data_IF_862727954885
#
_entry.id   IF_862727954885
#
_cell.length_a   1.000
_cell.length_b   1.000
_cell.length_c   1.000
_cell.angle_alpha   90.00
_cell.angle_beta   90.00
_cell.angle_gamma   90.00
#
_symmetry.space_group_name_H-M   'P 1'
#
loop_
_entity.id
_entity.type
_entity.pdbx_description
1 polymer ?
#
# COMPACT_ATOMS: atom_id res chain seq x y z
N UNK A 1 -1.79 1.75 -10.46
CA UNK A 1 -3.42 2.68 -9.77
C UNK A 1 -4.26 2.92 -11.05
N UNK A 2 -4.30 3.20 -11.85
CA UNK A 2 -5.32 2.59 -12.91
C UNK A 2 -6.21 2.20 -12.61
N UNK A 3 -5.98 0.43 -12.25
CA UNK A 3 -6.79 -0.54 -12.42
C UNK A 3 -7.65 -0.57 -10.86
N UNK A 4 -6.73 -0.28 -9.67
CA UNK A 4 -7.59 0.25 -8.75
C UNK A 4 -8.95 1.17 -9.31
N UNK A 5 -7.93 2.71 -9.46
CA UNK A 5 -9.18 3.58 -9.37
C UNK A 5 -10.79 3.12 -10.13
N UNK A 6 -10.51 2.16 -11.58
CA UNK A 6 -11.55 1.82 -12.37
C UNK A 6 -12.88 0.94 -11.08
N UNK A 7 -11.93 -0.10 -10.42
CA UNK A 7 -12.59 -0.60 -9.16
C UNK A 7 -13.02 -0.23 -8.54
N UNK A 8 -12.77 1.05 -8.17
CA UNK A 8 -13.05 2.14 -6.90
C UNK A 8 -14.58 2.20 -7.19
N UNK A 9 -14.42 2.83 -8.80
CA UNK A 9 -16.10 3.25 -9.21
C UNK A 9 -17.09 2.31 -9.10
N UNK A 10 -17.14 1.01 -8.87
CA UNK A 10 -17.65 -0.27 -8.87
C UNK A 10 -18.45 0.51 -7.11
N UNK A 11 -20.25 -0.23 -7.48
CA UNK A 11 -20.92 -0.05 -6.28
C UNK A 11 -20.51 -1.21 -5.66
N UNK A 12 -20.43 -1.25 -4.04
CA UNK A 12 -20.02 -2.33 -3.24
C UNK A 12 -21.05 -3.68 -4.11
N UNK A 13 -21.98 -3.67 -4.09
CA UNK A 13 -23.03 -4.67 -4.82
C UNK A 13 -22.13 -5.06 -6.09
N UNK A 14 -22.14 -4.73 -6.55
CA UNK A 14 -21.23 -4.64 -8.14
C UNK A 14 -20.17 -5.54 -7.71
N UNK A 15 -18.85 -5.20 -6.71
CA UNK A 15 -18.06 -5.40 -6.79
C UNK A 15 -17.87 -7.00 -6.17
N UNK A 16 -18.91 -6.67 -5.14
CA UNK A 16 -18.95 -8.49 -4.40
C UNK A 16 -19.25 -9.43 -4.94
N UNK A 17 -20.02 -9.26 -6.31
CA UNK A 17 -21.06 -10.25 -7.13
C UNK A 17 -19.99 -10.78 -8.36
N UNK A 18 -18.82 -10.29 -8.24
CA UNK A 18 -18.13 -10.56 -9.59
C UNK A 18 -17.03 -11.21 -9.19
N UNK A 19 -16.41 -12.16 -9.22
CA UNK A 19 -14.91 -13.03 -8.48
C UNK A 19 -13.75 -12.09 -9.81
N UNK A 20 -13.86 -11.80 -10.35
CA UNK A 20 -12.77 -11.18 -11.40
C UNK A 20 -12.37 -10.07 -11.02
N UNK A 21 -13.63 -9.50 -10.96
CA UNK A 21 -13.44 -8.24 -10.19
C UNK A 21 -12.29 -8.25 -8.81
N UNK A 22 -12.80 -8.80 -7.77
CA UNK A 22 -12.45 -9.29 -6.91
C UNK A 22 -11.23 -9.82 -6.78
N UNK A 23 -10.63 -11.01 -7.54
CA UNK A 23 -9.47 -11.18 -7.59
C UNK A 23 -8.74 -9.84 -8.37
N UNK A 24 -8.73 -9.09 -9.00
CA UNK A 24 -7.78 -8.29 -10.17
C UNK A 24 -7.97 -7.32 -9.24
N UNK A 25 -9.03 -6.92 -7.70
CA UNK A 25 -8.43 -5.88 -7.35
C UNK A 25 -7.27 -6.41 -6.33
N UNK A 26 -7.62 -7.75 -5.34
CA UNK A 26 -7.02 -8.18 -4.80
C UNK A 26 -5.28 -7.71 -5.16
N UNK A 27 -4.89 -8.82 -6.08
CA UNK A 27 -4.10 -8.50 -7.24
C UNK A 27 -3.13 -7.34 -7.19
N UNK A 28 -4.05 -6.37 -7.78
CA UNK A 28 -3.27 -4.89 -8.31
C UNK A 28 -2.73 -4.30 -6.55
N UNK A 29 -3.56 -4.72 -5.91
CA UNK A 29 -3.31 -3.61 -4.22
C UNK A 29 -2.17 -4.84 -3.49
N UNK A 30 -1.99 -5.65 -3.72
CA UNK A 30 -0.56 -7.09 -3.21
C UNK A 30 0.23 -6.21 -4.22
N UNK A 31 0.17 -5.57 -5.80
CA UNK A 31 1.22 -5.13 -6.60
C UNK A 31 1.58 -3.62 -5.98
N UNK A 32 0.71 -3.23 -5.63
CA UNK A 32 1.01 -1.42 -5.16
C UNK A 32 1.19 -1.37 -4.19
N UNK A 33 1.29 -2.10 -3.25
CA UNK A 33 1.82 -2.19 -1.79
C UNK A 33 3.21 -2.56 -2.27
N UNK A 34 3.56 -3.65 -2.76
CA UNK A 34 4.71 -4.19 -2.69
C UNK A 34 5.76 -2.86 -3.89
N UNK A 35 5.16 -2.47 -4.45
CA UNK A 35 5.66 -1.45 -5.29
C UNK A 35 6.11 -0.11 -4.25
N UNK A 36 5.29 0.07 -3.57
CA UNK A 36 5.96 1.21 -2.39
C UNK A 36 6.72 1.06 -1.08
N UNK A 37 6.91 -0.58 -0.94
CA UNK A 37 7.96 -1.07 -0.39
C UNK A 37 9.44 -1.24 -1.38
N UNK A 38 9.41 -1.81 -2.44
CA UNK A 38 10.97 -1.71 -3.36
C UNK A 38 10.99 -0.05 -3.68
N UNK A 39 10.22 0.90 -3.81
CA UNK A 39 10.66 2.50 -3.63
C UNK A 39 11.39 2.48 -2.17
N UNK A 40 10.63 2.81 -1.45
CA UNK A 40 11.25 2.38 -0.47
C UNK A 40 13.14 1.58 -0.05
N UNK A 41 12.75 0.49 -0.20
CA UNK A 41 13.99 -0.18 -0.36
C UNK A 41 15.30 0.49 -1.15
N UNK A 42 14.82 1.19 -2.18
CA UNK A 42 15.97 1.36 -3.33
C UNK A 42 16.37 2.56 -2.60
N UNK A 43 15.39 3.30 -1.82
CA UNK A 43 16.35 4.98 -1.48
C UNK A 43 17.46 4.40 -0.34
N UNK A 44 16.69 3.60 0.76
CA UNK A 44 17.10 3.08 1.95
C UNK A 44 18.97 2.21 1.68
N UNK A 45 18.50 1.51 0.38
CA UNK A 45 20.03 0.91 0.22
C UNK A 45 21.33 1.93 -0.56
N UNK A 46 20.29 2.57 -1.49
CA UNK A 46 21.29 4.04 -2.01
C UNK A 46 22.00 4.80 -1.14
N UNK A 47 21.28 5.27 0.15
CA UNK A 47 21.27 5.75 1.30
C UNK A 47 22.18 5.37 2.09
N UNK A 48 22.50 4.30 2.05
CA UNK A 48 23.34 3.06 3.60
C UNK A 48 22.10 3.54 4.79
N UNK A 49 20.96 3.74 4.88
CA UNK A 49 19.91 3.57 5.71
C UNK A 49 19.77 1.97 6.73
N UNK A 50 19.50 2.03 7.94
CA UNK A 50 19.70 0.87 8.27
C UNK A 50 19.03 -0.38 7.40
N UNK A 51 18.99 -1.40 7.65
CA UNK A 51 18.48 -2.51 7.10
C UNK A 51 17.48 -2.89 7.39
N UNK A 52 16.35 -2.80 6.69
CA UNK A 52 14.79 -3.24 7.67
C UNK A 52 14.99 -4.44 7.67
N UNK A 53 13.86 -5.00 8.72
CA UNK A 53 13.36 -6.24 9.33
C UNK A 53 12.58 -7.12 8.37
N UNK A 54 11.40 -6.45 8.07
CA UNK A 54 10.17 -6.57 7.51
C UNK A 54 9.76 -5.31 6.49
N UNK A 55 8.28 -5.61 6.01
CA UNK A 55 7.95 -4.31 4.83
C UNK A 55 7.24 -3.28 6.47
N UNK A 56 6.94 -3.80 7.35
CA UNK A 56 6.47 -2.65 8.26
C UNK A 56 7.52 -2.02 8.81
N UNK A 57 8.71 -2.39 9.42
CA UNK A 57 10.25 -1.77 9.23
C UNK A 57 10.96 -0.62 8.26
N UNK A 58 10.16 -1.22 7.19
CA UNK A 58 10.79 -0.59 5.75
C UNK A 58 10.08 1.13 6.33
N UNK A 59 9.03 1.12 6.61
CA UNK A 59 8.19 2.47 6.44
C UNK A 59 8.70 3.43 7.93
N UNK A 60 9.17 1.99 9.11
CA UNK A 60 9.73 2.78 9.92
C UNK A 60 11.56 3.70 10.00
N UNK A 61 11.88 2.68 8.88
CA UNK A 61 12.94 3.39 8.27
C UNK A 61 13.21 4.62 7.52
N UNK A 62 12.06 4.99 7.47
CA UNK A 62 11.65 5.92 6.26
C UNK A 62 11.36 7.35 7.16
N UNK A 63 10.70 6.62 8.03
CA UNK A 63 9.98 7.68 9.42
C UNK A 63 10.81 8.39 9.91
N UNK A 64 12.17 7.70 10.20
CA UNK A 64 13.44 7.83 10.92
C UNK A 64 14.44 8.57 10.11
N UNK A 65 14.07 8.87 9.26
CA UNK A 65 14.71 9.69 8.21
C UNK A 65 13.77 10.62 7.70
N UNK A 66 12.90 10.98 8.31
CA UNK A 66 12.51 12.30 8.16
C UNK A 66 11.09 12.60 6.53
N UNK A 67 10.77 11.15 5.95
CA UNK A 67 10.16 10.92 4.99
C UNK A 67 8.83 11.18 5.10
N UNK A 68 8.18 10.67 6.25
CA UNK A 68 6.48 10.18 6.59
C UNK A 68 6.76 10.80 8.29
N UNK A 69 5.69 11.52 8.49
CA UNK A 69 5.68 11.60 9.83
C UNK A 69 4.73 10.11 10.81
N UNK A 70 4.53 10.23 12.11
CA UNK A 70 4.11 9.33 12.60
C UNK A 70 3.00 8.33 12.12
N UNK A 71 1.73 9.38 11.67
CA UNK A 71 0.80 8.89 11.56
C UNK A 71 0.63 8.32 10.03
N UNK A 72 1.08 9.20 9.90
CA UNK A 72 1.26 8.87 8.25
C UNK A 72 1.66 7.38 8.21
N UNK A 73 3.07 7.19 8.70
CA UNK A 73 3.79 5.73 8.56
C UNK A 73 3.01 4.89 9.25
N UNK A 74 2.13 5.38 10.31
CA UNK A 74 1.62 4.02 11.02
C UNK A 74 0.01 3.56 9.75
N UNK A 75 -0.22 4.36 9.08
CA UNK A 75 -1.33 3.98 7.96
C UNK A 75 -0.29 3.34 7.05
N UNK A 76 0.55 3.24 6.69
CA UNK A 76 1.40 2.49 5.53
C UNK A 76 1.84 1.06 6.76
N UNK A 77 2.51 0.79 7.67
CA UNK A 77 2.10 -0.30 8.63
C UNK A 77 1.04 -0.84 8.75
N UNK A 78 -0.26 -0.71 8.52
CA UNK A 78 -1.42 -1.83 7.99
C UNK A 78 -1.76 -2.00 6.88
N UNK A 79 -1.58 -0.93 5.99
CA UNK A 79 -1.37 -1.25 4.64
C UNK A 79 -0.65 -2.78 4.28
N UNK A 80 0.40 -2.61 4.77
CA UNK A 80 1.42 -3.49 5.26
C UNK A 80 1.36 -5.36 5.64
N UNK A 81 0.67 -4.84 6.39
CA UNK A 81 0.08 -5.79 7.88
C UNK A 81 -1.35 -6.18 6.63
N UNK A 82 -1.83 -5.50 6.34
CA UNK A 82 -3.13 -5.72 5.37
C UNK A 82 -2.62 -6.86 4.03
N UNK A 83 -1.79 -6.50 3.24
CA UNK A 83 -0.98 -7.11 2.15
C UNK A 83 -0.61 -8.50 2.78
N UNK A 84 -0.08 -8.41 3.61
CA UNK A 84 0.09 -10.01 4.50
C UNK A 84 -1.31 -10.95 4.61
N UNK A 85 -1.77 -10.38 5.06
CA UNK A 85 -3.33 -11.14 5.18
C UNK A 85 -3.60 -11.59 3.97
N UNK A 86 -3.72 -10.57 2.56
CA UNK A 86 -4.17 -11.24 1.23
C UNK A 86 -3.46 -12.21 0.62
N UNK A 87 -2.06 -12.26 1.12
CA UNK A 87 -0.92 -13.04 0.58
C UNK A 87 -0.90 -14.37 1.52
N UNK A 88 -1.23 -14.60 2.25
CA UNK A 88 -1.11 -15.94 3.96
C UNK A 88 -2.21 -16.04 3.60
N UNK A 89 -3.36 -15.51 4.29
CA UNK A 89 -4.66 -15.99 4.42
C UNK A 89 -5.35 -15.37 3.40
N UNK A 90 -5.41 -15.01 2.19
CA UNK A 90 -6.30 -14.48 1.46
C UNK A 90 -7.85 -15.27 1.74
N UNK A 91 -8.40 -15.60 2.28
CA UNK A 91 -9.52 -16.42 2.25
C UNK A 91 -10.36 -16.23 3.06
N UNK A 92 -9.81 -15.80 3.98
CA UNK A 92 -10.24 -14.61 5.29
C UNK A 92 -10.58 -13.43 5.40
N UNK A 93 -10.58 -12.74 3.88
CA UNK A 93 -11.05 -11.31 3.46
C UNK A 93 -11.81 -10.86 2.95
N UNK A 94 -12.83 -10.72 3.53
CA UNK A 94 -14.40 -10.61 3.00
C UNK A 94 -14.21 -9.21 1.90
N UNK A 95 -14.98 -9.23 1.07
CA UNK A 95 -15.28 -8.71 0.09
C UNK A 95 -15.79 -7.27 0.33
N UNK A 96 -16.57 -6.77 1.32
CA UNK A 96 -16.61 -5.81 1.69
C UNK A 96 -15.54 -5.15 2.50
N UNK A 97 -15.14 -5.78 3.07
CA UNK A 97 -13.49 -5.27 3.75
C UNK A 97 -12.68 -5.01 2.90
N UNK A 98 -12.49 -5.44 2.04
CA UNK A 98 -11.32 -5.61 0.50
C UNK A 98 -12.08 -4.03 0.19
N UNK A 99 -13.56 -4.12 -0.55
CA UNK A 99 -13.73 -2.48 -0.92
C UNK A 99 -13.84 -1.18 -0.31
N UNK A 100 -13.45 -1.32 1.32
CA UNK A 100 -13.23 -0.55 1.94
C UNK A 100 -11.87 0.12 2.08
N UNK A 101 -11.05 -1.29 1.54
CA UNK A 101 -9.51 -0.69 1.88
C UNK A 101 -9.08 -0.07 0.37
N UNK A 102 -9.67 -0.43 -0.49
CA UNK A 102 -9.46 0.19 -1.96
C UNK A 102 -9.74 1.57 -1.75
N UNK A 103 -11.02 1.91 -1.02
CA UNK A 103 -11.72 3.40 -0.84
C UNK A 103 -10.62 4.07 -0.33
N UNK A 104 -10.74 3.85 0.61
CA UNK A 104 -9.74 4.44 1.98
C UNK A 104 -7.97 4.61 1.74
N UNK A 105 -7.62 3.47 1.16
CA UNK A 105 -6.01 3.22 0.98
C UNK A 105 -5.81 4.00 -0.35
N UNK A 106 -6.35 4.40 -1.22
CA UNK A 106 -5.81 4.45 -2.46
C UNK A 106 -5.14 6.19 -2.74
N UNK A 107 -5.87 7.26 -1.34
CA UNK A 107 -5.45 8.39 -1.40
C UNK A 107 -4.16 7.99 -0.16
N UNK A 108 -4.19 7.20 0.25
CA UNK A 108 -2.89 6.84 1.10
C UNK A 108 -1.50 6.31 0.20
N UNK A 109 -1.72 5.56 -0.63
CA UNK A 109 -1.46 5.45 -1.78
C UNK A 109 -0.40 6.48 -2.86
N UNK A 110 -1.39 8.03 -3.31
CA UNK A 110 -1.54 9.10 -3.87
C UNK A 110 -0.20 9.80 -2.82
N UNK A 111 -0.90 10.19 -1.55
CA UNK A 111 -0.04 10.68 -0.66
C UNK A 111 1.38 9.66 -0.75
N UNK A 112 2.00 8.77 -0.26
CA UNK A 112 2.96 7.70 -0.48
C UNK A 112 3.92 9.06 -1.42
N UNK A 113 3.20 9.02 -2.92
CA UNK A 113 3.66 9.02 -4.03
C UNK A 113 4.51 10.60 -3.60
N UNK A 114 3.71 11.40 -3.53
CA UNK A 114 4.11 12.95 -3.49
C UNK A 114 4.71 13.07 -2.18
N UNK A 115 4.81 12.30 -0.86
CA UNK A 115 5.96 12.55 0.16
C UNK A 115 7.49 12.07 -0.14
N UNK A 116 7.48 10.73 -1.26
CA UNK A 116 8.30 10.01 -1.40
C UNK A 116 9.39 11.23 -2.90
N UNK A 117 8.18 11.67 -3.75
CA UNK A 117 9.05 12.07 -4.32
C UNK A 117 9.74 14.03 -3.97
N UNK A 118 9.17 14.38 -3.09
CA UNK A 118 9.68 15.15 -1.93
C UNK A 118 11.09 14.43 -1.28
N UNK A 119 10.92 14.02 -0.65
CA UNK A 119 12.28 13.63 0.15
C UNK A 119 13.00 13.02 -0.77
N UNK A 120 12.65 12.46 -2.11
CA UNK A 120 14.23 12.21 -3.00
C UNK A 120 14.37 13.34 -3.47
N UNK A 121 13.97 14.72 -3.37
CA UNK A 121 14.08 16.40 -4.30
C UNK A 121 13.49 16.02 -5.85
N UNK A 122 12.57 15.35 -5.97
CA UNK A 122 11.76 15.49 -7.38
C UNK A 122 10.90 16.42 -7.55
N UNK A 123 10.21 17.13 -6.46
CA UNK A 123 9.27 17.97 -6.60
C UNK A 123 9.87 19.23 -5.64
#
# INVERSE_FOLDING_TARGET
MERLEELKKLTEVEFASDPHKIGSAKYHLIVAIEGLVDLCNHIIAKNGFRTPEDYADTFRVMQERGAFDPEFTNSLIQMARFRNRLVHIYWDIDNAELCRIILTRLNDIKQFLRKYGIFIGLT
#
